data_IF_669859619438
#
_entry.id   IF_669859619438
#
_cell.length_a   1.000
_cell.length_b   1.000
_cell.length_c   1.000
_cell.angle_alpha   90.00
_cell.angle_beta   90.00
_cell.angle_gamma   90.00
#
_symmetry.space_group_name_H-M   'P 1'
#
loop_
_entity.id
_entity.type
_entity.pdbx_description
1 polymer ?
#
# COMPACT_ATOMS: atom_id res chain seq x y z
N UNK A 1 -46.67 45.20 44.63
CA UNK A 1 -47.83 43.94 44.86
C UNK A 1 -48.36 44.10 43.43
N UNK A 2 -48.48 43.42 42.22
CA UNK A 2 -48.70 42.95 41.52
C UNK A 2 -48.74 41.87 40.70
N UNK A 3 -49.79 40.74 41.25
CA UNK A 3 -48.99 39.30 40.47
C UNK A 3 -49.83 39.13 39.25
N UNK A 4 -48.75 38.59 38.39
CA UNK A 4 -49.30 38.08 37.06
C UNK A 4 -48.36 36.77 36.86
N UNK A 5 -49.16 35.79 37.20
CA UNK A 5 -48.91 34.14 37.12
C UNK A 5 -49.65 34.01 35.25
N UNK A 6 -48.34 33.58 34.36
CA UNK A 6 -49.38 32.36 33.68
C UNK A 6 -47.93 32.27 33.28
N UNK A 7 -48.48 30.49 33.28
CA UNK A 7 -47.83 28.95 33.51
C UNK A 7 -48.00 28.42 31.60
N UNK A 8 -47.51 27.90 31.26
CA UNK A 8 -46.32 27.72 30.06
C UNK A 8 -46.95 27.19 28.68
N UNK A 9 -46.76 27.75 27.60
CA UNK A 9 -46.75 27.21 26.61
C UNK A 9 -45.71 25.71 26.30
N UNK A 10 -46.04 24.16 26.75
CA UNK A 10 -45.26 23.73 25.67
C UNK A 10 -45.53 23.36 24.49
N UNK A 11 -44.51 23.49 23.81
CA UNK A 11 -44.36 22.77 22.23
C UNK A 11 -43.66 22.34 22.32
N UNK A 12 -43.55 21.21 22.29
CA UNK A 12 -42.42 19.53 21.59
C UNK A 12 -42.23 20.16 20.21
N UNK A 13 -40.85 20.58 20.01
CA UNK A 13 -40.61 19.93 18.49
C UNK A 13 -39.63 19.40 18.78
N UNK A 14 -39.28 17.93 18.65
CA UNK A 14 -38.12 17.14 18.22
C UNK A 14 -37.97 17.40 16.89
N UNK A 15 -36.40 18.40 16.61
CA UNK A 15 -35.42 17.49 15.46
C UNK A 15 -34.30 17.52 15.63
N UNK A 16 -33.72 16.04 15.47
CA UNK A 16 -32.41 15.74 15.45
C UNK A 16 -31.49 16.80 14.62
N UNK A 17 -30.66 16.82 14.91
CA UNK A 17 -29.22 16.78 14.48
C UNK A 17 -28.08 15.91 15.18
N UNK A 18 -28.06 14.92 15.05
CA UNK A 18 -27.23 14.39 15.30
C UNK A 18 -25.80 14.31 14.29
N UNK A 19 -24.80 15.27 14.58
CA UNK A 19 -23.83 15.20 13.62
C UNK A 19 -23.22 14.20 14.27
N UNK A 20 -22.90 13.20 12.77
CA UNK A 20 -22.07 12.16 12.93
C UNK A 20 -20.78 12.28 13.09
N UNK A 21 -20.98 11.75 14.29
CA UNK A 21 -19.32 11.31 14.67
C UNK A 21 -19.78 9.68 14.52
N UNK A 22 -19.41 9.35 13.42
CA UNK A 22 -18.64 8.14 12.93
C UNK A 22 -16.79 8.15 13.03
N UNK A 23 -17.01 8.49 15.06
CA UNK A 23 -16.06 7.62 14.97
C UNK A 23 -15.75 6.43 14.64
N UNK A 24 -14.79 5.64 14.09
CA UNK A 24 -14.84 4.17 14.08
C UNK A 24 -14.59 3.23 15.32
N UNK A 25 -15.46 3.48 16.29
CA UNK A 25 -15.65 2.69 17.57
C UNK A 25 -15.57 1.32 17.08
N UNK A 26 -15.11 0.28 15.85
CA UNK A 26 -14.82 -0.51 15.87
C UNK A 26 -13.19 -1.04 16.40
N UNK A 27 -13.53 -2.28 17.05
CA UNK A 27 -12.64 -2.84 17.82
C UNK A 27 -10.97 -3.32 16.29
N UNK A 28 -9.97 -2.94 16.73
CA UNK A 28 -9.39 -3.33 15.57
C UNK A 28 -9.55 -4.52 14.51
N UNK A 29 -10.06 -4.41 13.49
CA UNK A 29 -10.81 -5.60 12.77
C UNK A 29 -9.15 -6.65 12.88
N UNK A 30 -9.04 -7.58 13.23
CA UNK A 30 -8.09 -8.71 12.97
C UNK A 30 -8.06 -8.64 11.74
N UNK A 31 -6.65 -9.27 11.14
CA UNK A 31 -6.28 -8.92 9.86
C UNK A 31 -7.08 -9.89 9.15
N UNK A 32 -7.97 -10.02 8.17
CA UNK A 32 -8.94 -10.76 7.85
C UNK A 32 -8.28 -11.80 7.04
N UNK A 33 -8.44 -13.00 7.30
CA UNK A 33 -7.38 -14.19 6.71
C UNK A 33 -7.28 -13.61 5.40
N UNK A 34 -6.40 -14.18 4.79
CA UNK A 34 -5.62 -13.93 3.53
C UNK A 34 -6.57 -14.53 2.36
N UNK A 35 -7.39 -13.91 1.41
CA UNK A 35 -8.04 -13.84 0.83
C UNK A 35 -7.69 -15.93 0.47
N UNK A 36 -8.30 -16.34 0.01
CA UNK A 36 -8.15 -17.64 -1.15
C UNK A 36 -7.52 -17.09 -2.28
N UNK A 37 -6.07 -17.96 -3.00
CA UNK A 37 -5.26 -16.93 -4.10
C UNK A 37 -6.23 -17.57 -4.74
N UNK A 38 -6.67 -16.14 -5.52
CA UNK A 38 -7.54 -16.70 -6.86
C UNK A 38 -6.54 -17.01 -7.64
N UNK A 39 -6.54 -18.47 -8.45
CA UNK A 39 -6.06 -18.83 -9.35
C UNK A 39 -6.01 -18.13 -10.45
N UNK A 40 -4.71 -17.43 -10.49
CA UNK A 40 -4.11 -17.03 -11.74
C UNK A 40 -4.26 -17.72 -12.28
N UNK A 41 -4.53 -18.37 -13.52
CA UNK A 41 -4.03 -19.26 -14.73
C UNK A 41 -3.23 -18.78 -15.20
N UNK A 42 -1.72 -19.31 -15.42
CA UNK A 42 -0.73 -19.12 -15.78
C UNK A 42 -0.66 -18.73 -17.06
N UNK A 43 -0.43 -17.82 -17.21
CA UNK A 43 -0.02 -17.13 -18.61
C UNK A 43 1.36 -17.97 -18.83
N UNK A 44 1.29 -18.87 -19.73
CA UNK A 44 2.60 -19.38 -20.33
C UNK A 44 3.81 -18.55 -20.20
N UNK A 45 4.87 -18.77 -19.59
CA UNK A 45 6.32 -17.81 -19.30
C UNK A 45 6.63 -18.53 -20.90
N UNK A 46 7.54 -17.86 -21.52
CA UNK A 46 8.06 -18.15 -22.77
C UNK A 46 9.14 -18.68 -22.10
N UNK A 47 10.25 -19.58 -22.82
CA UNK A 47 11.42 -19.99 -22.28
C UNK A 47 12.15 -18.79 -21.96
N UNK A 48 12.56 -17.31 -23.24
CA UNK A 48 12.83 -16.56 -23.29
C UNK A 48 12.71 -14.99 -21.83
N UNK A 49 11.30 -15.78 -22.14
CA UNK A 49 10.98 -14.83 -20.35
C UNK A 49 11.58 -15.22 -19.21
N UNK A 50 11.47 -16.61 -18.97
CA UNK A 50 12.25 -17.32 -17.95
C UNK A 50 13.53 -16.86 -17.68
N UNK A 51 14.00 -16.81 -18.75
CA UNK A 51 15.66 -16.45 -18.84
C UNK A 51 15.85 -14.79 -18.35
N UNK A 52 14.91 -14.17 -18.61
CA UNK A 52 15.06 -12.97 -18.69
C UNK A 52 14.78 -12.59 -17.15
N UNK A 53 13.46 -13.06 -16.44
CA UNK A 53 13.14 -12.82 -14.98
C UNK A 53 14.58 -13.67 -14.18
N UNK A 54 14.92 -14.98 -14.36
CA UNK A 54 15.80 -15.42 -13.59
C UNK A 54 17.02 -14.53 -13.58
N UNK A 55 17.37 -13.72 -14.91
CA UNK A 55 18.87 -13.07 -14.88
C UNK A 55 18.87 -11.89 -14.05
N UNK A 56 17.60 -11.42 -13.39
CA UNK A 56 17.04 -10.39 -12.73
C UNK A 56 17.41 -10.57 -11.23
N UNK A 57 17.37 -11.79 -10.72
CA UNK A 57 17.01 -12.29 -9.67
C UNK A 57 18.40 -12.66 -8.77
N UNK A 58 18.70 -12.33 -7.60
CA UNK A 58 19.41 -12.66 -6.72
C UNK A 58 20.17 -14.25 -6.80
N UNK A 59 21.15 -14.80 -6.81
CA UNK A 59 21.59 -15.90 -7.19
C UNK A 59 21.03 -17.06 -6.25
N UNK A 60 21.11 -16.63 -4.98
CA UNK A 60 20.14 -17.53 -3.79
C UNK A 60 18.85 -17.79 -4.01
N UNK A 61 17.63 -16.90 -4.59
CA UNK A 61 16.54 -16.65 -4.93
C UNK A 61 16.53 -17.53 -5.94
N UNK A 62 16.84 -17.68 -7.01
CA UNK A 62 17.55 -18.30 -7.94
C UNK A 62 17.54 -19.76 -8.18
N UNK A 63 18.77 -20.05 -7.52
CA UNK A 63 18.91 -21.34 -7.05
C UNK A 63 18.33 -22.10 -6.25
N UNK A 64 17.26 -21.50 -4.92
CA UNK A 64 15.78 -22.11 -5.14
C UNK A 64 14.68 -22.08 -5.49
N UNK A 65 14.74 -21.08 -6.67
CA UNK A 65 13.16 -21.52 -7.78
C UNK A 65 13.57 -22.63 -8.63
N UNK A 66 14.48 -22.73 -8.93
CA UNK A 66 14.91 -24.29 -9.57
C UNK A 66 14.94 -25.38 -9.03
N UNK A 67 15.05 -25.14 -7.82
CA UNK A 67 15.20 -26.19 -7.16
C UNK A 67 13.51 -26.93 -6.88
N UNK A 68 12.24 -25.75 -7.03
CA UNK A 68 10.78 -25.91 -7.07
C UNK A 68 10.52 -26.73 -8.43
N UNK A 69 11.59 -25.91 -9.29
CA UNK A 69 10.85 -26.58 -10.63
C UNK A 69 11.06 -27.81 -10.77
N UNK A 70 12.04 -28.60 -10.37
CA UNK A 70 11.98 -30.30 -9.99
C UNK A 70 10.91 -30.64 -8.82
N UNK A 71 10.33 -30.01 -8.37
CA UNK A 71 9.44 -30.42 -7.27
C UNK A 71 8.10 -30.04 -7.79
N UNK A 72 7.81 -28.74 -8.31
CA UNK A 72 6.33 -28.75 -8.51
C UNK A 72 6.32 -27.88 -9.48
N UNK A 73 6.46 -28.60 -11.07
CA UNK A 73 6.31 -27.27 -12.21
C UNK A 73 5.40 -25.82 -12.45
N UNK A 74 3.85 -26.44 -11.59
CA UNK A 74 3.15 -25.38 -11.76
C UNK A 74 3.54 -24.47 -10.91
N UNK A 75 3.52 -24.56 -9.46
CA UNK A 75 4.39 -23.71 -8.44
C UNK A 75 5.62 -22.76 -8.82
N UNK A 76 6.56 -23.73 -9.65
CA UNK A 76 7.05 -22.72 -10.50
C UNK A 76 6.71 -21.58 -11.16
N UNK A 77 6.05 -22.25 -12.04
CA UNK A 77 5.46 -21.04 -12.82
C UNK A 77 4.84 -20.00 -12.51
N UNK A 78 4.19 -20.30 -11.14
CA UNK A 78 3.18 -19.06 -10.63
C UNK A 78 4.07 -18.46 -9.69
N UNK A 79 5.24 -18.71 -9.19
CA UNK A 79 6.58 -18.11 -8.18
C UNK A 79 7.35 -17.28 -9.47
N UNK A 80 7.50 -17.93 -11.03
CA UNK A 80 7.94 -17.27 -11.59
C UNK A 80 7.29 -16.37 -12.41
N UNK A 81 6.30 -15.90 -12.31
CA UNK A 81 4.95 -15.20 -12.88
C UNK A 81 5.65 -14.18 -11.42
N UNK A 82 5.35 -14.68 -10.38
CA UNK A 82 5.54 -13.18 -9.08
C UNK A 82 6.39 -12.66 -9.51
N UNK A 83 7.92 -13.27 -9.36
CA UNK A 83 9.37 -13.11 -9.31
C UNK A 83 9.34 -11.81 -10.41
N UNK A 84 8.42 -12.06 -12.10
CA UNK A 84 8.57 -11.19 -12.42
C UNK A 84 8.09 -9.78 -12.76
N UNK A 85 7.92 -9.82 -11.75
CA UNK A 85 7.03 -8.41 -10.95
C UNK A 85 8.28 -8.14 -10.29
N UNK A 86 9.30 -8.46 -9.46
CA UNK A 86 10.43 -8.55 -8.63
C UNK A 86 10.90 -7.09 -9.41
N UNK A 87 11.05 -5.94 -9.66
CA UNK A 87 11.90 -4.74 -9.80
C UNK A 87 11.15 -3.98 -11.07
N UNK A 88 9.36 -4.23 -10.96
CA UNK A 88 8.86 -3.25 -11.24
C UNK A 88 9.33 -1.93 -10.71
N UNK A 89 10.05 -0.72 -10.40
CA UNK A 89 10.36 0.26 -9.79
C UNK A 89 9.27 1.37 -10.79
N UNK A 90 8.52 1.73 -10.16
CA UNK A 90 7.86 3.38 -10.12
C UNK A 90 8.67 4.23 -9.84
N UNK A 91 9.21 4.54 -11.64
CA UNK A 91 10.93 5.53 -11.92
C UNK A 91 10.37 7.18 -11.38
N UNK A 92 10.14 7.38 -10.43
CA UNK A 92 9.69 8.65 -9.70
C UNK A 92 9.55 8.91 -8.22
N UNK A 93 10.76 8.51 -7.94
CA UNK A 93 11.59 8.75 -6.22
C UNK A 93 12.91 9.99 -6.52
N UNK A 94 12.69 11.23 -6.42
CA UNK A 94 13.95 11.95 -5.94
C UNK A 94 14.11 12.16 -4.79
N UNK A 95 13.88 11.84 -4.12
CA UNK A 95 14.02 11.96 -2.39
C UNK A 95 15.10 10.91 -2.00
N UNK A 96 15.92 11.09 -1.08
CA UNK A 96 16.40 9.66 0.16
C UNK A 96 15.80 9.03 0.50
N UNK A 97 14.54 9.43 0.90
CA UNK A 97 13.42 8.96 1.97
C UNK A 97 12.37 8.51 0.76
N UNK A 98 12.00 8.09 -0.81
CA UNK A 98 11.66 7.85 -1.30
C UNK A 98 12.42 6.21 -1.97
N UNK A 99 13.44 6.62 -2.35
CA UNK A 99 14.28 5.90 -2.41
C UNK A 99 14.73 4.57 -1.55
N UNK A 100 14.79 5.02 -0.10
CA UNK A 100 14.46 3.76 1.20
C UNK A 100 13.34 3.11 1.14
N UNK A 101 12.27 3.59 0.65
CA UNK A 101 11.03 3.23 0.61
C UNK A 101 11.36 1.87 -0.27
N UNK A 102 11.75 2.81 -1.83
CA UNK A 102 11.60 1.38 -2.58
C UNK A 102 12.49 0.38 -2.54
N UNK A 103 13.69 0.64 -1.95
CA UNK A 103 14.95 -0.39 -1.68
C UNK A 103 14.37 -1.53 -0.27
N UNK A 104 13.40 -1.13 0.34
CA UNK A 104 12.84 -1.86 1.76
C UNK A 104 11.40 -2.16 1.06
N UNK A 105 10.93 -1.93 -0.01
CA UNK A 105 9.72 -2.51 -1.15
C UNK A 105 10.46 -3.68 -1.59
N UNK A 106 11.33 -3.39 -2.12
CA UNK A 106 12.26 -4.26 -2.80
C UNK A 106 12.70 -5.84 -2.15
N UNK A 107 13.13 -5.55 -0.96
CA UNK A 107 13.45 -6.75 -0.13
C UNK A 107 12.23 -7.40 0.70
N UNK A 108 11.34 -6.57 1.02
CA UNK A 108 10.15 -6.92 1.05
C UNK A 108 9.26 -8.26 0.20
N UNK A 109 9.72 -7.84 -1.47
CA UNK A 109 8.75 -9.14 -2.19
C UNK A 109 10.28 -10.18 -2.88
N UNK A 110 11.62 -9.67 -2.20
CA UNK A 110 12.18 -10.91 -2.41
C UNK A 110 12.40 -11.65 -1.01
N UNK A 111 12.05 -11.29 -0.04
CA UNK A 111 11.46 -12.29 1.43
C UNK A 111 10.26 -12.23 0.87
N UNK A 112 9.09 -11.75 0.61
CA UNK A 112 7.97 -12.90 0.10
C UNK A 112 7.81 -14.28 -0.55
N UNK A 113 8.44 -13.81 -1.88
CA UNK A 113 9.24 -14.69 -2.79
C UNK A 113 9.80 -16.19 -2.01
N UNK A 114 11.13 -15.78 -1.30
CA UNK A 114 11.88 -16.81 -0.26
C UNK A 114 10.94 -17.43 0.42
N UNK A 115 10.05 -16.81 0.96
CA UNK A 115 8.80 -17.91 2.42
C UNK A 115 8.07 -18.45 1.59
N UNK A 116 7.72 -18.28 0.55
CA UNK A 116 6.89 -19.06 -0.74
C UNK A 116 7.69 -20.49 -0.97
N UNK A 117 8.88 -20.12 -1.80
CA UNK A 117 9.83 -21.23 -1.90
C UNK A 117 9.73 -22.27 -0.67
N UNK A 118 10.53 -21.52 0.30
CA UNK A 118 10.56 -22.32 1.47
C UNK A 118 9.32 -23.18 1.71
N UNK A 119 8.19 -22.81 1.72
CA UNK A 119 6.97 -23.13 1.96
C UNK A 119 6.55 -24.42 0.96
N UNK A 120 7.27 -24.00 -0.09
CA UNK A 120 6.71 -25.51 -1.22
C UNK A 120 8.10 -26.55 -1.32
N UNK A 121 9.17 -26.30 -0.20
CA UNK A 121 10.45 -26.98 -0.35
C UNK A 121 10.16 -27.79 1.32
N UNK A 122 9.52 -27.15 1.97
CA UNK A 122 8.83 -27.87 3.42
C UNK A 122 8.06 -28.93 3.11
N UNK A 123 6.99 -28.48 2.34
CA UNK A 123 5.92 -29.70 1.19
C UNK A 123 6.57 -31.09 1.27
N UNK A 124 7.56 -30.78 0.53
CA UNK A 124 7.68 -32.05 -0.21
C UNK A 124 9.11 -32.65 0.49
N UNK A 125 9.36 -31.93 1.40
CA UNK A 125 10.93 -32.41 1.99
C UNK A 125 10.79 -33.44 3.31
N UNK A 126 11.59 -34.05 3.79
CA UNK A 126 11.31 -34.96 4.62
C UNK A 126 11.55 -34.65 5.67
N UNK A 127 11.05 -35.32 7.17
CA UNK A 127 10.98 -34.73 8.58
C UNK A 127 12.67 -33.84 8.83
N UNK A 128 13.75 -34.34 8.74
CA UNK A 128 14.87 -33.64 9.25
C UNK A 128 14.74 -32.69 8.02
N UNK A 129 14.42 -32.48 6.77
CA UNK A 129 14.54 -31.55 6.18
C UNK A 129 13.99 -30.62 6.38
N UNK A 130 12.55 -30.67 6.77
CA UNK A 130 11.48 -29.97 7.53
C UNK A 130 11.66 -29.12 8.23
N UNK A 131 12.37 -29.54 9.45
CA UNK A 131 12.84 -29.40 11.14
C UNK A 131 14.03 -27.71 10.35
N UNK A 132 14.70 -28.18 9.70
CA UNK A 132 15.81 -26.96 9.05
C UNK A 132 14.94 -26.02 8.29
N UNK A 133 14.23 -26.15 7.35
CA UNK A 133 13.44 -25.30 6.69
C UNK A 133 12.02 -24.38 7.85
N UNK A 134 11.59 -25.12 8.50
CA UNK A 134 10.59 -24.80 9.36
C UNK A 134 11.18 -23.29 10.01
N UNK A 135 12.74 -23.80 10.16
CA UNK A 135 13.64 -22.92 11.51
C UNK A 135 14.07 -21.35 10.55
N UNK A 136 14.39 -21.95 8.81
CA UNK A 136 14.31 -20.71 8.23
C UNK A 136 13.36 -20.24 7.75
N UNK A 137 11.97 -20.38 7.77
CA UNK A 137 10.76 -20.01 7.26
C UNK A 137 10.58 -19.05 8.54
N UNK A 138 10.73 -19.69 9.37
CA UNK A 138 10.23 -18.67 10.99
C UNK A 138 11.42 -16.75 10.79
N UNK A 139 12.82 -17.46 10.87
CA UNK A 139 13.27 -16.14 10.58
C UNK A 139 13.50 -15.30 9.52
N UNK A 140 12.81 -15.89 8.10
CA UNK A 140 12.33 -14.93 6.56
C UNK A 140 11.29 -14.45 7.06
N UNK A 141 10.41 -14.94 7.53
CA UNK A 141 9.24 -14.25 8.05
C UNK A 141 9.12 -13.12 9.22
N UNK A 142 9.91 -13.31 10.13
CA UNK A 142 10.16 -12.58 11.78
C UNK A 142 10.83 -11.31 10.54
N UNK A 143 11.91 -11.31 9.91
CA UNK A 143 12.44 -10.21 9.06
C UNK A 143 11.54 -9.47 7.82
N UNK A 144 10.11 -10.58 7.31
CA UNK A 144 9.58 -9.98 6.51
C UNK A 144 8.67 -8.83 7.27
N UNK A 145 8.19 -9.17 8.62
CA UNK A 145 6.93 -8.46 9.26
C UNK A 145 7.80 -7.24 9.76
N UNK A 146 9.37 -7.30 10.36
CA UNK A 146 10.05 -6.09 10.59
C UNK A 146 10.31 -5.48 9.57
N UNK A 147 10.27 -5.99 8.07
CA UNK A 147 10.11 -4.94 7.26
C UNK A 147 8.94 -4.29 7.15
N UNK A 148 7.79 -5.22 6.65
CA UNK A 148 6.48 -4.63 6.62
C UNK A 148 6.12 -3.28 7.42
N UNK A 149 6.84 -3.60 8.87
CA UNK A 149 6.23 -2.93 9.84
C UNK A 149 6.91 -1.44 9.26
N UNK A 150 8.01 -1.57 9.04
CA UNK A 150 8.75 -0.02 8.72
C UNK A 150 8.42 0.50 7.38
N UNK A 151 7.92 -0.41 6.59
CA UNK A 151 7.67 0.04 5.33
C UNK A 151 6.21 0.99 5.27
N UNK A 152 5.14 0.51 6.45
CA UNK A 152 3.80 0.58 6.72
C UNK A 152 4.44 2.28 7.88
N UNK A 153 5.30 2.20 8.77
CA UNK A 153 5.57 3.25 9.08
C UNK A 153 5.92 4.60 8.19
N UNK A 154 6.97 4.29 7.24
CA UNK A 154 7.62 4.90 6.24
C UNK A 154 6.03 6.15 5.63
N UNK A 155 5.23 4.76 5.10
CA UNK A 155 4.08 5.12 3.98
C UNK A 155 2.79 6.49 5.31
N UNK A 156 3.53 6.00 6.52
CA UNK A 156 2.14 6.95 7.42
C UNK A 156 3.09 8.70 7.57
N UNK A 157 4.52 8.20 7.41
CA UNK A 157 5.20 9.73 7.42
C UNK A 157 5.03 10.35 6.05
N UNK A 158 4.89 9.66 4.74
CA UNK A 158 5.18 10.43 3.56
C UNK A 158 3.48 11.20 3.51
N UNK A 159 2.51 10.02 3.76
CA UNK A 159 1.09 10.99 3.48
C UNK A 159 1.02 12.11 4.84
N UNK A 160 1.67 11.66 6.24
CA UNK A 160 1.38 13.31 6.75
C UNK A 160 2.03 14.37 6.68
N UNK A 161 3.44 14.19 5.73
CA UNK A 161 3.96 15.43 4.81
C UNK A 161 2.79 16.18 3.60
N UNK A 162 2.53 15.06 2.95
CA UNK A 162 1.33 15.56 1.85
C UNK A 162 -0.02 15.87 2.24
N UNK A 163 -0.52 15.48 3.69
CA UNK A 163 -1.48 16.23 4.38
C UNK A 163 -1.02 17.66 4.35
N UNK A 164 0.39 17.72 5.49
CA UNK A 164 0.55 18.96 5.58
C UNK A 164 0.71 20.03 4.29
N UNK A 165 1.39 19.78 3.16
CA UNK A 165 1.31 20.37 1.85
C UNK A 165 0.27 20.82 1.49
N UNK A 166 -0.55 19.95 1.45
CA UNK A 166 -2.05 20.56 1.43
C UNK A 166 -3.20 21.11 1.98
N UNK A 167 -2.87 21.22 3.08
CA UNK A 167 -3.07 22.09 3.96
C UNK A 167 -2.87 23.58 4.15
N UNK A 168 -1.65 23.62 3.89
CA UNK A 168 -0.56 24.71 3.57
C UNK A 168 -0.98 25.41 2.25
N UNK A 169 -0.90 24.91 1.23
CA UNK A 169 -2.23 25.15 -0.67
C UNK A 169 -3.54 25.20 0.07
N UNK A 170 -3.77 24.77 0.63
CA UNK A 170 -5.25 25.59 0.58
C UNK A 170 -5.39 26.63 1.28
N UNK A 171 -4.81 26.75 2.63
CA UNK A 171 -4.78 28.00 3.45
C UNK A 171 -4.18 29.70 2.62
N UNK A 172 -3.19 29.15 1.49
CA UNK A 172 -2.46 30.10 0.60
C UNK A 172 -3.78 30.38 -0.64
N UNK A 173 -4.92 29.27 -0.83
CA UNK A 173 -5.85 29.51 -1.64
C UNK A 173 -7.04 30.10 -1.12
N UNK A 174 -7.30 30.22 0.03
CA UNK A 174 -8.13 30.83 0.80
C UNK A 174 -7.84 32.49 0.99
N UNK A 175 -6.57 32.59 1.52
CA UNK A 175 -6.14 34.07 1.59
C UNK A 175 -6.04 34.67 0.41
N UNK A 176 -5.75 34.36 -0.93
CA UNK A 176 -5.93 34.64 -2.45
C UNK A 176 -6.91 34.07 -2.72
N UNK A 177 -8.34 33.84 -2.26
CA UNK A 177 -9.75 33.49 -3.53
C UNK A 177 -10.22 34.58 -3.63
N UNK A 178 -9.92 35.92 -3.05
CA UNK A 178 -10.59 37.54 -3.98
C UNK A 178 -9.76 37.65 -5.59
N UNK A 179 -8.50 37.75 -5.21
CA UNK A 179 -7.29 37.66 -6.32
C UNK A 179 -7.49 36.54 -7.56
N UNK A 180 -7.76 35.50 -7.03
CA UNK A 180 -8.11 34.05 -7.86
C UNK A 180 -8.96 34.47 -8.68
N UNK A 181 -10.44 34.61 -7.96
CA UNK A 181 -11.88 35.17 -8.67
C UNK A 181 -11.58 36.51 -10.06
N UNK A 182 -11.06 37.83 -9.20
CA UNK A 182 -10.51 37.99 -10.03
C UNK A 182 -10.20 38.29 -10.94
N UNK A 183 -8.55 37.47 -10.94
CA UNK A 183 -7.82 37.44 -12.39
C UNK A 183 -8.79 36.46 -13.23
N UNK A 184 -9.80 35.17 -12.81
CA UNK A 184 -10.86 34.59 -13.51
C UNK A 184 -11.82 35.33 -13.77
N UNK A 185 -11.96 36.45 -13.84
CA UNK A 185 -13.24 37.04 -14.05
C UNK A 185 -12.56 38.08 -14.84
N UNK A 186 -10.85 38.85 -14.92
CA UNK A 186 -10.72 39.56 -16.37
C UNK A 186 -10.43 38.51 -17.36
N UNK A 187 -10.01 37.31 -17.40
CA UNK A 187 -9.35 35.94 -18.20
C UNK A 187 -10.67 36.18 -18.76
N UNK A 188 -11.99 35.71 -18.25
CA UNK A 188 -12.87 35.59 -18.87
C UNK A 188 -13.81 36.44 -19.89
N UNK A 189 -14.24 37.79 -19.47
CA UNK A 189 -14.39 39.03 -19.89
C UNK A 189 -13.32 39.91 -20.85
N UNK A 190 -12.38 39.35 -21.36
CA UNK A 190 -11.20 39.28 -22.34
C UNK A 190 -10.33 40.61 -22.04
N UNK A 191 -10.73 40.60 -20.76
CA UNK A 191 -9.65 42.01 -19.91
C UNK A 191 -8.20 41.75 -19.33
N UNK A 192 -7.67 40.82 -19.72
CA UNK A 192 -6.00 39.93 -19.21
C UNK A 192 -5.06 40.28 -20.76
N UNK A 193 -4.45 41.59 -20.08
CA UNK A 193 -3.23 41.97 -20.79
C UNK A 193 -2.27 40.65 -20.74
N UNK A 194 -2.14 39.88 -20.25
CA UNK A 194 -0.88 38.50 -19.93
C UNK A 194 -1.68 37.94 -21.33
N UNK A 195 -0.36 37.47 -22.19
CA UNK A 195 -0.29 36.24 -23.09
C UNK A 195 -0.65 35.13 -22.38
N UNK A 196 -1.62 34.56 -23.22
CA UNK A 196 -1.96 32.88 -22.90
C UNK A 196 -0.78 32.40 -23.67
N UNK A 197 0.02 31.49 -22.46
CA UNK A 197 0.92 30.60 -22.51
C UNK A 197 0.68 28.91 -22.32
#
# INVERSE_FOLDING_TARGET
MKHKMIYPIVITIFLALSINVHGQEGIPKTPEPPLEPTLFYGHDISKEDETKILAKLPEDVKADLLKVKELDEEEYRNLLFSASHLGYEYYLYDTKFEKEMVETSKRINELDLQTEILGIQYFHADAQERTKIKKELQSKLEMLFDLKEKERRSEVEMLERELAELKASLEVRKRNKADIILRRLSELIGKDDYLDW
#
